data_IF_647648832459
#
_entry.id   IF_647648832459
#
_cell.length_a   1.000
_cell.length_b   1.000
_cell.length_c   1.000
_cell.angle_alpha   90.00
_cell.angle_beta   90.00
_cell.angle_gamma   90.00
#
_symmetry.space_group_name_H-M   'P 1'
#
loop_
_entity.id
_entity.type
_entity.pdbx_description
1 polymer ?
#
# COMPACT_ATOMS: atom_id res chain seq x y z
N UNK A 1 9.04 -1.72 -0.02
CA UNK A 1 8.57 -0.62 -0.51
C UNK A 1 8.73 0.26 -1.53
N UNK A 2 8.34 0.34 -2.62
CA UNK A 2 9.44 1.37 -3.51
C UNK A 2 8.36 2.27 -3.62
N UNK A 3 8.54 3.66 -3.42
CA UNK A 3 7.80 4.85 -4.12
C UNK A 3 8.37 4.73 -5.98
N UNK A 4 7.12 4.93 -6.24
CA UNK A 4 6.96 4.44 -8.00
C UNK A 4 6.23 5.85 -8.54
N UNK A 5 7.00 6.67 -9.49
CA UNK A 5 6.20 7.74 -9.95
C UNK A 5 4.85 7.24 -10.86
N UNK A 6 3.50 7.86 -10.15
CA UNK A 6 2.22 7.65 -10.89
C UNK A 6 1.93 7.30 -12.43
N UNK A 7 3.16 8.61 -12.84
CA UNK A 7 3.60 8.79 -14.47
C UNK A 7 3.89 7.57 -15.09
N UNK A 8 4.47 6.66 -14.05
CA UNK A 8 5.35 5.00 -14.88
C UNK A 8 3.84 3.86 -15.39
N UNK A 9 3.17 4.78 -15.05
CA UNK A 9 1.91 3.44 -15.53
C UNK A 9 1.62 3.85 -16.57
N UNK A 10 1.54 2.65 -17.48
CA UNK A 10 0.83 2.77 -18.52
C UNK A 10 -0.15 1.80 -18.78
N UNK A 11 -1.15 1.82 -19.90
CA UNK A 11 -2.39 1.11 -19.78
C UNK A 11 -2.29 -0.46 -20.16
N UNK A 12 -2.47 -1.33 -20.29
CA UNK A 12 -2.08 -2.62 -20.86
C UNK A 12 -1.13 -3.14 -19.90
N UNK A 13 -0.56 -2.80 -19.02
CA UNK A 13 0.55 -3.20 -17.96
C UNK A 13 -0.39 -4.24 -17.13
N UNK A 14 0.32 -5.28 -16.97
CA UNK A 14 -0.19 -6.18 -15.91
C UNK A 14 0.68 -5.73 -14.20
N UNK A 15 -0.30 -6.15 -13.30
CA UNK A 15 0.82 -5.38 -12.18
C UNK A 15 1.15 -6.67 -11.57
N UNK A 16 2.60 -6.58 -10.87
CA UNK A 16 3.03 -7.89 -10.75
C UNK A 16 2.78 -7.65 -9.37
N UNK A 17 2.84 -6.72 -8.39
CA UNK A 17 2.35 -6.41 -7.35
C UNK A 17 1.19 -5.39 -7.00
N UNK A 18 0.54 -4.84 -6.13
CA UNK A 18 -0.85 -4.79 -5.76
C UNK A 18 0.47 -2.89 -5.21
N UNK A 19 -0.86 -2.16 -6.05
CA UNK A 19 -0.68 -0.45 -5.74
C UNK A 19 -1.00 -0.15 -4.79
N UNK A 20 -0.66 0.84 -3.63
CA UNK A 20 -1.32 1.18 -2.50
C UNK A 20 -1.46 2.65 -2.95
N UNK A 21 -2.23 3.52 -1.76
CA UNK A 21 -2.39 4.63 -1.68
C UNK A 21 -0.92 5.22 -0.42
N UNK A 22 -0.45 6.10 -0.64
CA UNK A 22 0.81 6.75 0.28
C UNK A 22 0.40 7.05 1.84
N UNK A 23 -0.74 7.60 1.76
CA UNK A 23 -1.08 8.06 3.06
C UNK A 23 -2.06 6.56 3.92
N UNK A 24 -2.85 6.13 2.84
CA UNK A 24 -4.13 5.58 3.83
C UNK A 24 -3.69 4.03 4.05
N UNK A 25 -2.33 3.66 2.75
CA UNK A 25 -2.07 2.14 2.48
C UNK A 25 -3.40 1.39 2.40
N UNK A 26 -4.42 1.87 1.91
CA UNK A 26 -5.36 1.32 1.10
C UNK A 26 -4.95 0.64 -0.12
N UNK A 27 -5.32 -0.67 -0.46
CA UNK A 27 -4.91 -1.14 -1.62
C UNK A 27 -5.80 -0.74 -2.71
N UNK A 28 -4.78 -0.07 -3.36
CA UNK A 28 -5.69 0.89 -5.08
C UNK A 28 -5.96 -0.07 -5.89
N UNK A 29 -4.97 -1.05 -6.06
CA UNK A 29 -5.32 -2.36 -7.37
C UNK A 29 -4.65 -3.51 -6.59
N UNK A 30 -5.23 -4.34 -6.77
CA UNK A 30 -4.40 -5.60 -7.00
C UNK A 30 -3.72 -5.78 -7.16
N UNK A 31 -2.61 -7.02 -7.33
CA UNK A 31 -1.82 -7.29 -8.38
C UNK A 31 -2.33 -9.03 -9.18
N UNK A 32 -2.10 -8.69 -10.34
CA UNK A 32 -2.28 -9.56 -11.27
C UNK A 32 -3.22 -8.75 -12.21
N UNK A 33 -3.91 -7.39 -11.97
CA UNK A 33 -4.77 -6.27 -12.66
C UNK A 33 -3.88 -5.92 -13.90
N UNK A 34 -4.97 -5.69 -14.67
CA UNK A 34 -4.44 -5.43 -16.23
C UNK A 34 -4.68 -4.06 -16.15
N UNK A 35 -3.46 -2.71 -16.33
CA UNK A 35 -3.66 -1.32 -15.77
C UNK A 35 -5.16 -1.26 -17.48
N UNK A 36 -6.36 -0.48 -16.87
CA UNK A 36 -7.10 0.42 -18.19
C UNK A 36 -6.25 2.16 -17.85
N UNK A 37 -6.91 2.62 -19.00
CA UNK A 37 -6.42 4.36 -18.65
C UNK A 37 -7.41 5.30 -17.59
N UNK A 38 -8.59 4.58 -17.40
CA UNK A 38 -9.52 5.35 -16.49
C UNK A 38 -8.89 4.81 -15.14
N UNK A 39 -8.56 3.57 -14.79
CA UNK A 39 -7.62 3.41 -13.95
C UNK A 39 -6.60 4.00 -12.98
N UNK A 40 -5.82 4.46 -14.10
CA UNK A 40 -4.78 5.05 -14.37
C UNK A 40 -4.61 6.54 -13.89
N UNK A 41 -5.74 6.82 -14.24
CA UNK A 41 -6.19 8.47 -14.05
C UNK A 41 -6.84 8.54 -12.79
N UNK A 42 -8.09 7.67 -12.26
CA UNK A 42 -8.08 7.51 -10.68
C UNK A 42 -7.43 7.43 -9.76
N UNK A 43 -5.65 6.57 -9.91
CA UNK A 43 -4.53 6.83 -9.25
C UNK A 43 -4.00 8.20 -9.41
N UNK A 44 -4.30 8.41 -10.48
CA UNK A 44 -3.37 10.25 -10.46
C UNK A 44 -4.38 10.82 -9.85
N UNK A 45 -5.60 10.75 -10.24
CA UNK A 45 -6.31 12.13 -8.85
C UNK A 45 -6.28 11.42 -7.28
N UNK A 46 -6.55 10.26 -6.97
CA UNK A 46 -6.07 10.10 -5.69
C UNK A 46 -4.54 10.39 -5.24
N UNK A 47 -3.56 10.03 -5.77
CA UNK A 47 -2.03 10.33 -5.66
C UNK A 47 -1.42 10.48 -6.61
N UNK A 48 -1.39 12.19 -6.63
CA UNK A 48 -0.99 12.69 -7.93
C UNK A 48 0.39 12.63 -8.34
N UNK A 49 1.34 12.45 -7.46
CA UNK A 49 2.59 12.54 -7.07
C UNK A 49 3.32 10.92 -7.47
N UNK A 50 2.87 10.09 -6.18
CA UNK A 50 3.66 9.03 -5.70
C UNK A 50 2.71 8.07 -5.50
N UNK A 51 2.77 6.48 -5.95
CA UNK A 51 2.29 5.08 -5.46
C UNK A 51 3.10 4.21 -4.67
N UNK A 52 2.92 3.46 -4.03
CA UNK A 52 3.70 2.54 -3.54
C UNK A 52 3.05 1.12 -3.34
N UNK A 53 4.42 0.51 -4.27
CA UNK A 53 4.45 -1.29 -4.35
C UNK A 53 5.03 -1.87 -3.17
N UNK A 54 4.49 -3.06 -2.91
CA UNK A 54 5.01 -3.65 -1.72
C UNK A 54 5.97 -4.63 -2.35
N UNK A 55 7.17 -4.25 -2.20
CA UNK A 55 8.27 -5.09 -2.11
C UNK A 55 8.71 -6.07 -0.73
N UNK A 56 9.29 -7.61 -0.98
CA UNK A 56 9.84 -8.06 -0.29
C UNK A 56 10.64 -7.64 0.71
N UNK A 57 11.74 -6.81 -0.06
CA UNK A 57 12.98 -6.71 0.93
C UNK A 57 12.72 -5.32 1.71
N UNK A 58 11.44 -4.86 1.66
CA UNK A 58 11.51 -3.20 2.40
C UNK A 58 9.90 -3.44 2.99
N UNK A 59 9.63 -3.03 4.16
CA UNK A 59 8.36 -2.36 4.50
C UNK A 59 8.11 -1.75 5.74
N UNK A 60 9.18 -0.69 6.54
CA UNK A 60 9.18 0.06 7.03
C UNK A 60 8.46 1.36 6.37
N UNK A 61 7.60 1.46 6.90
CA UNK A 61 6.30 2.48 6.77
C UNK A 61 5.93 3.38 8.06
N UNK A 62 5.36 4.32 8.20
CA UNK A 62 4.79 4.80 9.39
C UNK A 62 3.70 4.32 9.51
N UNK A 63 2.78 4.15 9.04
CA UNK A 63 1.59 3.59 8.90
C UNK A 63 1.55 2.22 9.36
N UNK A 64 2.42 1.44 8.72
CA UNK A 64 2.60 0.01 9.24
C UNK A 64 3.16 -0.50 10.37
N UNK A 65 4.16 0.48 10.87
CA UNK A 65 4.48 0.56 12.10
C UNK A 65 3.81 0.79 13.60
N UNK A 66 2.68 2.12 12.84
CA UNK A 66 1.82 2.87 13.65
C UNK A 66 0.59 1.37 14.11
N UNK A 67 0.33 0.74 13.46
CA UNK A 67 -0.69 -0.51 13.04
C UNK A 67 0.07 -1.64 14.02
N UNK A 68 1.17 -2.36 13.75
CA UNK A 68 1.91 -3.01 14.51
C UNK A 68 2.20 -2.85 15.60
N UNK A 69 2.48 -1.46 16.36
CA UNK A 69 2.44 -0.91 17.40
C UNK A 69 1.40 -0.79 18.32
N UNK A 70 0.43 -0.53 17.38
CA UNK A 70 -1.16 -1.25 18.30
C UNK A 70 -1.31 -2.43 18.41
N UNK A 71 -1.29 -3.55 17.76
CA UNK A 71 -1.46 -4.43 17.80
C UNK A 71 -0.30 -5.17 18.95
N UNK A 72 0.59 -4.72 18.60
CA UNK A 72 1.60 -5.64 19.99
C UNK A 72 0.88 -4.93 21.39
N UNK A 73 0.78 -3.84 21.39
CA UNK A 73 0.02 -3.01 22.36
C UNK A 73 -1.42 -3.55 22.71
N UNK A 74 -1.67 -4.05 21.85
CA UNK A 74 -3.73 -4.84 22.21
C UNK A 74 -2.78 -6.40 22.79
N UNK A 75 -2.18 -6.90 22.54
CA UNK A 75 -1.81 -8.24 22.94
C UNK A 75 -1.19 -8.52 23.77
N UNK A 76 -0.21 -7.12 24.37
CA UNK A 76 0.38 -7.09 25.77
C UNK A 76 -0.90 -6.71 26.53
N UNK A 77 -2.10 -5.82 26.65
CA UNK A 77 -3.43 -5.45 27.33
C UNK A 77 -4.26 -6.96 27.59
N UNK A 78 -4.22 -8.04 26.64
CA UNK A 78 -4.85 -9.24 26.60
C UNK A 78 -3.91 -9.91 27.49
N UNK A 79 -2.55 -10.38 27.16
CA UNK A 79 -2.09 -11.15 28.13
C UNK A 79 -1.99 -10.49 29.54
N UNK A 80 -1.76 -9.37 29.98
CA UNK A 80 -2.10 -8.48 31.24
C UNK A 80 -3.52 -8.96 31.98
N UNK A 81 -4.34 -9.05 31.25
CA UNK A 81 -5.75 -8.99 31.80
C UNK A 81 -6.30 -10.53 31.84
N UNK A 82 -5.45 -11.38 31.11
CA UNK A 82 -6.07 -12.90 31.38
C UNK A 82 -4.75 -14.18 31.65
N UNK A 83 -3.32 -13.54 31.75
CA UNK A 83 -2.26 -14.14 32.31
C UNK A 83 -2.27 -14.26 34.11
#
# INVERSE_FOLDING_TARGET
MKRIEAEELRPGMKLALPIRCPMSYKILLNAGTVLTAGQIERIKNLSPKEIFISTSKYSYHPAKMLFFEAVEALDKVYSDFFG
#
